data_IF_132759151526
#
_entry.id   IF_132759151526
#
_cell.length_a   1.000
_cell.length_b   1.000
_cell.length_c   1.000
_cell.angle_alpha   90.00
_cell.angle_beta   90.00
_cell.angle_gamma   90.00
#
_symmetry.space_group_name_H-M   'P 1'
#
loop_
_entity.id
_entity.type
_entity.pdbx_description
1 polymer ?
#
# COMPACT_ATOMS: atom_id res chain seq x y z
N UNK A 1 34.95 -17.63 2.99
CA UNK A 1 35.33 -18.75 3.01
C UNK A 1 36.45 -19.68 2.51
N UNK A 2 37.30 -20.25 3.52
CA UNK A 2 38.44 -21.25 3.25
C UNK A 2 38.10 -21.92 2.04
N UNK A 3 38.69 -22.53 1.37
CA UNK A 3 38.94 -23.19 -0.02
C UNK A 3 39.05 -24.71 0.89
N UNK A 4 38.12 -25.81 1.15
CA UNK A 4 38.67 -27.28 1.53
C UNK A 4 38.14 -27.15 3.01
N UNK A 5 37.24 -25.92 3.49
CA UNK A 5 36.62 -25.47 4.89
C UNK A 5 35.07 -26.24 4.99
N UNK A 6 34.68 -26.63 5.66
CA UNK A 6 33.13 -27.34 6.33
C UNK A 6 32.31 -26.18 5.95
N UNK A 7 32.83 -24.67 6.38
CA UNK A 7 32.34 -23.94 6.90
C UNK A 7 31.27 -23.05 5.55
N UNK A 8 31.43 -23.79 4.33
CA UNK A 8 30.97 -23.41 3.24
C UNK A 8 29.45 -24.58 3.41
N UNK A 9 29.66 -25.90 3.85
CA UNK A 9 28.69 -26.75 3.71
C UNK A 9 27.68 -26.34 5.10
N UNK A 10 28.30 -25.88 6.04
CA UNK A 10 27.39 -25.68 6.90
C UNK A 10 26.55 -24.29 6.81
N UNK A 11 27.34 -23.72 5.52
CA UNK A 11 26.21 -22.14 5.33
C UNK A 11 25.63 -22.52 4.89
N UNK A 12 25.44 -23.48 3.29
CA UNK A 12 24.77 -24.23 2.35
C UNK A 12 23.45 -24.60 3.39
N UNK A 13 23.72 -25.74 4.22
CA UNK A 13 22.94 -26.48 4.95
C UNK A 13 21.93 -25.49 5.67
N UNK A 14 22.18 -24.63 6.28
CA UNK A 14 21.48 -23.56 7.08
C UNK A 14 20.68 -22.57 6.21
N UNK A 15 21.43 -21.82 4.80
CA UNK A 15 20.43 -21.41 4.34
C UNK A 15 19.50 -22.64 3.34
N UNK A 16 19.75 -23.53 3.13
CA UNK A 16 18.56 -24.86 2.46
C UNK A 16 17.41 -24.70 3.54
N UNK A 17 17.89 -25.43 4.85
CA UNK A 17 16.96 -24.99 5.70
C UNK A 17 15.90 -24.00 5.97
N UNK A 18 16.64 -22.52 5.93
CA UNK A 18 16.15 -21.40 6.31
C UNK A 18 15.12 -21.42 4.92
N UNK A 19 15.04 -20.96 3.66
CA UNK A 19 14.18 -21.67 2.33
C UNK A 19 13.40 -22.77 2.52
N UNK A 20 14.04 -23.83 2.96
CA UNK A 20 12.68 -24.74 3.31
C UNK A 20 11.18 -24.63 4.41
N UNK A 21 12.14 -23.79 5.30
CA UNK A 21 11.43 -23.38 6.53
C UNK A 21 10.01 -22.28 5.59
N UNK A 22 10.81 -21.12 5.04
CA UNK A 22 9.58 -20.20 4.46
C UNK A 22 9.45 -20.69 3.20
N UNK A 23 9.50 -21.78 2.30
CA UNK A 23 8.08 -22.44 1.05
C UNK A 23 7.17 -22.99 2.44
N UNK A 24 7.42 -23.68 3.60
CA UNK A 24 6.25 -24.59 4.18
C UNK A 24 5.29 -23.33 4.66
N UNK A 25 5.99 -22.42 5.34
CA UNK A 25 4.83 -21.23 6.22
C UNK A 25 4.22 -20.39 4.82
N UNK A 26 5.09 -20.46 3.17
CA UNK A 26 4.07 -19.60 2.58
C UNK A 26 3.06 -20.81 1.85
N UNK A 27 3.33 -21.95 1.66
CA UNK A 27 2.07 -23.14 1.55
C UNK A 27 1.09 -23.34 2.41
N UNK A 28 1.56 -23.18 3.67
CA UNK A 28 0.66 -23.33 4.51
C UNK A 28 -0.72 -21.62 4.86
N UNK A 29 -0.02 -20.69 4.64
CA UNK A 29 -0.55 -19.69 4.67
C UNK A 29 -1.28 -19.41 2.90
N UNK A 30 -1.23 -20.04 2.06
CA UNK A 30 -1.69 -20.28 0.39
C UNK A 30 -2.55 -21.29 0.91
N UNK A 31 -2.69 -22.42 1.63
CA UNK A 31 -3.64 -23.16 1.94
C UNK A 31 -4.93 -22.88 2.73
N UNK A 32 -4.99 -22.46 4.32
CA UNK A 32 -5.37 -21.50 5.23
C UNK A 32 -5.90 -20.51 4.03
N UNK A 33 -5.69 -20.19 2.95
CA UNK A 33 -6.36 -18.67 1.98
C UNK A 33 -7.03 -19.17 1.20
N UNK A 34 -7.20 -20.28 0.99
CA UNK A 34 -8.08 -20.90 -0.29
C UNK A 34 -9.43 -21.20 0.55
N UNK A 35 -9.61 -21.54 1.78
CA UNK A 35 -10.83 -21.56 2.66
C UNK A 35 -11.55 -20.33 3.45
N UNK A 36 -10.98 -19.19 3.19
CA UNK A 36 -11.00 -17.70 3.78
C UNK A 36 -12.02 -17.12 2.71
N UNK A 37 -13.51 -16.55 2.75
CA UNK A 37 -14.03 -15.97 2.32
C UNK A 37 -14.15 -14.18 2.03
N UNK A 38 -13.77 -13.81 1.77
CA UNK A 38 -13.83 -12.32 1.51
C UNK A 38 -14.96 -11.84 1.32
N UNK A 39 -15.21 -10.29 0.66
CA UNK A 39 -15.98 -9.72 0.42
C UNK A 39 -16.05 -9.18 -1.18
N UNK A 40 -16.82 -9.87 -2.06
CA UNK A 40 -17.15 -9.45 -2.70
C UNK A 40 -17.65 -7.61 -3.64
N UNK A 41 -16.73 -7.35 -3.61
CA UNK A 41 -17.09 -5.38 -4.03
C UNK A 41 -18.34 -5.97 -5.21
N UNK A 42 -18.93 -4.43 -5.53
CA UNK A 42 -20.04 -4.36 -6.88
C UNK A 42 -19.12 -3.91 -8.01
N UNK A 43 -19.70 -4.16 -8.94
CA UNK A 43 -19.54 -3.34 -10.37
C UNK A 43 -19.00 -1.75 -10.26
N UNK A 44 -18.22 -1.35 -10.99
CA UNK A 44 -18.20 -0.04 -11.37
C UNK A 44 -20.02 0.87 -11.72
N UNK A 45 -19.77 1.71 -10.89
CA UNK A 45 -21.41 2.60 -10.70
C UNK A 45 -20.94 4.18 -11.68
N UNK A 46 -21.94 4.61 -11.82
CA UNK A 46 -21.79 6.12 -12.27
C UNK A 46 -20.66 7.34 -11.28
N UNK A 47 -20.81 6.90 -10.29
CA UNK A 47 -20.42 7.89 -9.51
C UNK A 47 -18.39 7.12 -9.46
N UNK A 48 -18.24 6.28 -9.20
CA UNK A 48 -17.02 5.81 -10.20
C UNK A 48 -16.58 6.03 -10.97
N UNK A 49 -17.05 6.04 -12.58
CA UNK A 49 -16.62 6.35 -13.91
C UNK A 49 -16.84 8.04 -13.41
N UNK A 50 -17.10 8.65 -12.90
CA UNK A 50 -17.38 10.43 -12.85
C UNK A 50 -16.11 10.52 -11.88
N UNK A 51 -15.34 10.09 -10.63
CA UNK A 51 -14.48 10.27 -10.22
C UNK A 51 -13.27 9.84 -11.17
N UNK A 52 -13.05 8.86 -11.63
CA UNK A 52 -11.93 8.47 -12.48
C UNK A 52 -12.16 9.52 -13.84
N UNK A 53 -12.73 10.04 -14.78
CA UNK A 53 -12.91 11.30 -15.09
C UNK A 53 -12.75 12.24 -14.73
N UNK A 54 -12.84 12.63 -13.87
CA UNK A 54 -12.64 13.65 -12.94
C UNK A 54 -10.91 13.69 -13.07
N UNK A 55 -10.63 13.04 -13.12
CA UNK A 55 -8.65 12.91 -12.81
C UNK A 55 -7.59 13.86 -13.79
N UNK A 56 -7.33 14.60 -13.50
CA UNK A 56 -6.64 15.76 -14.36
C UNK A 56 -5.24 15.29 -15.71
N UNK A 57 -4.75 13.92 -15.23
CA UNK A 57 -3.89 13.65 -16.14
C UNK A 57 -4.37 12.17 -16.93
N UNK A 58 -3.64 12.26 -17.61
CA UNK A 58 -3.79 11.26 -18.55
C UNK A 58 -3.57 9.89 -18.15
N UNK A 59 -3.49 8.85 -17.84
CA UNK A 59 -3.18 7.64 -17.18
C UNK A 59 -2.13 7.01 -18.25
N UNK A 60 -1.22 6.35 -17.87
CA UNK A 60 -0.22 5.40 -18.32
C UNK A 60 -0.92 4.10 -18.71
N UNK A 61 -0.36 2.92 -19.67
CA UNK A 61 -0.50 1.86 -20.08
C UNK A 61 -1.45 1.03 -18.96
N UNK A 62 0.57 1.08 -18.10
CA UNK A 62 0.16 0.42 -16.85
C UNK A 62 -0.60 0.64 -15.70
N UNK A 63 -0.79 1.97 -15.34
CA UNK A 63 -1.80 2.75 -14.59
C UNK A 63 -3.30 1.79 -14.57
N UNK A 64 -3.53 2.03 -16.22
CA UNK A 64 -4.96 1.17 -16.81
C UNK A 64 -4.79 0.01 -16.26
N UNK A 65 -3.89 -0.54 -16.45
CA UNK A 65 -3.73 -2.46 -16.13
C UNK A 65 -3.23 -2.59 -14.88
N UNK A 66 -3.05 -1.79 -13.95
CA UNK A 66 -2.91 -1.82 -12.33
C UNK A 66 -4.31 -2.11 -12.46
N UNK A 67 -5.15 -0.39 -12.51
CA UNK A 67 -6.23 -0.38 -12.49
C UNK A 67 -6.98 -1.61 -12.70
N UNK A 68 -7.30 -1.90 -13.43
CA UNK A 68 -8.41 -3.45 -14.02
C UNK A 68 -7.67 -4.46 -13.20
N UNK A 69 -6.43 -5.03 -12.62
CA UNK A 69 -5.93 -5.97 -12.34
C UNK A 69 -6.67 -5.19 -10.44
N UNK A 70 -6.22 -4.70 -10.10
CA UNK A 70 -7.05 -3.91 -8.74
C UNK A 70 -8.53 -4.12 -8.52
N UNK A 71 -9.32 -3.61 -9.31
CA UNK A 71 -10.94 -3.43 -9.24
C UNK A 71 -11.51 -5.00 -9.69
N UNK A 72 -10.90 -5.80 -10.80
CA UNK A 72 -10.88 -7.59 -10.75
C UNK A 72 -10.94 -8.05 -9.34
N UNK A 73 -9.74 -7.95 -9.39
CA UNK A 73 -9.49 -8.50 -7.84
C UNK A 73 -10.30 -8.78 -6.25
N UNK A 74 -11.03 -7.24 -6.66
CA UNK A 74 -12.05 -6.27 -5.57
C UNK A 74 -13.05 -7.13 -5.45
N UNK A 75 -13.65 -7.49 -7.30
CA UNK A 75 -14.76 -8.43 -7.38
C UNK A 75 -14.65 -9.47 -7.06
N UNK A 76 -14.45 -9.88 -6.55
CA UNK A 76 -14.41 -12.03 -6.13
C UNK A 76 -14.39 -11.62 -4.95
N UNK A 77 -14.78 -12.91 -4.50
CA UNK A 77 -15.12 -13.64 -3.18
C UNK A 77 -13.69 -13.55 -2.86
N UNK A 78 -12.97 -14.03 -3.09
CA UNK A 78 -11.25 -14.29 -2.52
C UNK A 78 -10.52 -13.15 -1.98
N UNK A 79 -10.45 -12.98 -0.93
CA UNK A 79 -9.66 -11.31 -0.87
C UNK A 79 -8.70 -11.17 -1.93
N UNK A 80 -8.48 -9.99 -1.82
CA UNK A 80 -7.24 -9.43 -2.80
C UNK A 80 -6.33 -9.22 -1.71
N UNK A 81 -5.18 -10.05 -2.22
CA UNK A 81 -3.57 -9.05 -2.06
C UNK A 81 -2.56 -8.83 -3.16
N UNK A 82 -2.74 -7.84 -3.52
CA UNK A 82 -2.11 -7.35 -4.05
C UNK A 82 -0.92 -6.16 -3.86
N UNK A 83 -0.12 -6.29 -4.51
CA UNK A 83 1.64 -5.19 -4.50
C UNK A 83 1.37 -4.14 -5.61
N UNK A 84 1.44 -2.94 -5.28
CA UNK A 84 1.36 -1.99 -6.47
C UNK A 84 2.78 -1.38 -6.75
N UNK A 85 3.90 -1.94 -7.36
CA UNK A 85 5.52 -1.37 -7.73
C UNK A 85 5.04 -0.24 -9.00
N UNK A 86 6.12 0.71 -8.76
CA UNK A 86 5.94 1.55 -9.00
C UNK A 86 7.15 2.94 -8.77
N UNK A 87 7.69 3.63 -9.33
CA UNK A 87 8.70 4.67 -8.88
C UNK A 87 7.81 5.86 -8.22
N UNK A 88 8.37 6.71 -7.44
CA UNK A 88 8.03 7.97 -6.75
C UNK A 88 7.51 8.88 -7.88
N UNK A 89 6.39 9.28 -7.78
CA UNK A 89 5.44 9.80 -9.01
C UNK A 89 4.66 9.03 -10.12
N UNK A 90 4.62 8.17 -10.18
CA UNK A 90 4.29 7.24 -10.98
C UNK A 90 2.73 6.47 -10.57
N UNK A 91 1.89 7.46 -9.94
CA UNK A 91 1.00 7.39 -10.27
C UNK A 91 0.07 6.67 -8.98
N UNK A 92 0.99 5.88 -8.14
CA UNK A 92 0.24 4.67 -7.08
C UNK A 92 -0.51 5.23 -6.03
N UNK A 93 -0.72 6.46 -6.34
CA UNK A 93 -1.90 6.99 -4.70
C UNK A 93 -3.18 7.43 -5.74
N UNK A 94 -3.26 7.32 -7.28
CA UNK A 94 -4.37 7.12 -7.87
C UNK A 94 -5.43 6.40 -7.92
N UNK A 95 -4.40 4.99 -7.89
CA UNK A 95 -5.08 3.54 -7.71
C UNK A 95 -5.28 3.12 -6.35
N UNK A 96 -4.73 3.83 -5.39
CA UNK A 96 -5.52 3.65 -3.82
C UNK A 96 -6.31 4.71 -4.09
N UNK A 97 -6.69 5.60 -4.48
CA UNK A 97 -8.04 7.03 -4.58
C UNK A 97 -8.99 5.67 -4.96
N UNK A 98 -8.76 5.11 -5.85
CA UNK A 98 -10.19 4.64 -7.24
C UNK A 98 -9.99 2.93 -6.23
N UNK A 99 -9.50 2.44 -5.76
CA UNK A 99 -9.90 1.43 -4.60
C UNK A 99 -10.45 1.79 -3.51
N UNK A 100 -10.08 2.62 -2.77
CA UNK A 100 -11.16 2.88 -1.89
C UNK A 100 -12.09 3.50 -2.05
N UNK A 101 -12.58 4.23 -2.96
CA UNK A 101 -13.73 4.72 -3.13
C UNK A 101 -14.59 3.59 -3.96
N UNK A 102 -14.07 2.33 -4.54
CA UNK A 102 -14.94 1.66 -4.57
C UNK A 102 -15.37 0.62 -3.42
N UNK A 103 -14.36 0.48 -2.61
CA UNK A 103 -14.74 -0.13 -1.21
C UNK A 103 -15.72 0.73 -0.92
N UNK A 104 -15.76 2.22 -0.86
CA UNK A 104 -16.75 3.39 0.33
C UNK A 104 -18.05 2.93 -0.27
N UNK A 105 -18.15 2.93 -1.81
CA UNK A 105 -19.30 2.87 -2.55
C UNK A 105 -20.39 1.41 -1.71
N UNK A 106 -19.67 0.57 -1.57
CA UNK A 106 -20.46 -0.67 -0.81
C UNK A 106 -20.61 -0.62 0.42
N UNK A 107 -19.94 0.59 0.80
CA UNK A 107 -20.22 0.55 2.43
C UNK A 107 -19.62 0.20 3.73
N UNK A 108 -18.18 -0.28 2.60
CA UNK A 108 -16.93 -0.87 3.41
C UNK A 108 -15.88 0.55 4.10
N UNK A 109 -16.05 0.12 5.19
CA UNK A 109 -14.85 0.91 5.83
C UNK A 109 -13.32 0.90 4.75
N UNK A 110 -12.53 1.67 5.09
CA UNK A 110 -11.14 2.08 4.26
C UNK A 110 -10.11 1.95 5.51
N UNK A 111 -9.16 1.86 5.59
CA UNK A 111 -8.01 2.16 6.38
C UNK A 111 -6.64 2.22 4.98
N UNK A 112 -5.80 3.59 5.81
CA UNK A 112 -4.69 3.66 4.98
C UNK A 112 -3.75 3.59 6.17
N UNK A 113 -2.61 3.11 5.67
CA UNK A 113 -1.18 2.78 6.81
C UNK A 113 0.03 3.28 5.78
N UNK A 114 0.41 4.41 6.18
CA UNK A 114 1.22 5.40 6.10
C UNK A 114 2.73 5.37 6.91
N UNK A 115 3.91 5.46 6.65
CA UNK A 115 4.75 5.35 7.75
C UNK A 115 5.19 6.30 8.44
N UNK A 116 4.68 7.72 8.00
CA UNK A 116 5.10 9.22 9.01
C UNK A 116 3.87 9.64 9.09
N UNK A 117 4.14 10.62 10.04
CA UNK A 117 2.65 11.80 9.75
C UNK A 117 3.08 12.46 8.62
N UNK A 118 3.44 12.94 8.10
CA UNK A 118 3.85 13.90 6.88
C UNK A 118 3.05 13.28 5.39
N UNK A 119 3.70 11.68 5.37
CA UNK A 119 2.76 11.05 4.74
C UNK A 119 1.14 10.69 4.90
N UNK A 120 0.97 10.49 5.82
CA UNK A 120 -0.53 10.69 6.43
C UNK A 120 -1.14 11.98 6.08
N UNK A 121 -1.08 12.93 6.39
CA UNK A 121 -1.48 14.39 5.59
C UNK A 121 -1.38 14.78 4.52
N UNK A 122 -0.32 14.16 3.77
CA UNK A 122 -0.02 14.38 2.24
C UNK A 122 -1.75 13.33 1.57
N UNK A 123 -2.00 12.05 2.28
CA UNK A 123 -2.58 11.45 1.83
C UNK A 123 -4.06 11.75 2.21
N UNK A 124 -4.17 12.06 2.94
CA UNK A 124 -5.23 12.99 3.83
C UNK A 124 -5.76 14.15 2.73
N UNK A 125 -4.89 15.00 2.55
CA UNK A 125 -5.15 16.25 1.80
C UNK A 125 -5.35 15.78 -0.34
N UNK A 126 -4.72 14.65 -0.34
CA UNK A 126 -5.16 14.07 -1.50
C UNK A 126 -6.38 13.29 -1.70
N UNK A 127 -6.68 12.77 -0.57
CA UNK A 127 -7.57 11.56 -0.43
C UNK A 127 -8.89 12.67 -0.77
N UNK A 128 -8.95 14.06 0.42
CA UNK A 128 -10.02 14.64 0.59
C UNK A 128 -10.36 15.94 -0.38
N UNK A 129 -8.55 16.17 -1.58
CA UNK A 129 -9.30 16.65 -2.90
C UNK A 129 -10.13 15.82 -3.88
N UNK A 130 -9.45 14.68 -3.82
CA UNK A 130 -10.23 13.96 -5.40
C UNK A 130 -11.55 13.55 -5.24
N UNK A 131 -11.76 13.34 -3.88
CA UNK A 131 -13.16 13.00 -3.15
C UNK A 131 -14.15 13.97 -2.63
N UNK A 132 -13.48 15.08 -2.80
CA UNK A 132 -14.23 16.57 -2.70
C UNK A 132 -16.02 16.53 -2.81
N UNK A 133 -16.12 16.15 -4.12
CA UNK A 133 -17.78 15.86 -4.87
C UNK A 133 -18.52 14.82 -4.23
N UNK A 134 -17.84 14.20 -3.34
CA UNK A 134 -18.41 13.18 -2.84
C UNK A 134 -19.09 12.85 -1.47
N UNK A 135 -20.37 12.52 -0.96
CA UNK A 135 -20.70 12.81 0.72
C UNK A 135 -19.50 11.98 1.40
N UNK A 136 -18.44 11.54 0.79
CA UNK A 136 -17.61 10.80 1.82
C UNK A 136 -16.85 11.27 2.96
N UNK A 137 -16.87 10.66 4.10
CA UNK A 137 -16.24 11.09 5.40
C UNK A 137 -15.51 10.72 5.34
N UNK A 138 -14.07 11.18 5.23
CA UNK A 138 -12.48 11.38 5.19
C UNK A 138 -11.84 11.70 6.80
N UNK A 139 -10.88 10.99 7.40
CA UNK A 139 -10.54 11.97 8.34
C UNK A 139 -9.29 11.20 8.64
N UNK A 140 -8.24 11.48 9.84
CA UNK A 140 -6.56 11.13 9.69
C UNK A 140 -6.72 10.98 11.26
N UNK A 141 -5.79 10.01 11.25
CA UNK A 141 -5.23 9.48 12.91
C UNK A 141 -3.64 9.89 12.65
N UNK A 142 -3.35 10.91 13.58
CA UNK A 142 -1.24 11.31 13.47
C UNK A 142 -1.51 12.23 14.57
N UNK A 143 0.10 12.45 15.02
CA UNK A 143 0.33 13.39 15.66
C UNK A 143 0.25 14.86 15.48
N UNK A 144 -0.74 14.70 14.79
CA UNK A 144 -1.08 16.50 14.57
C UNK A 144 -2.25 16.48 15.26
N UNK A 145 -2.87 15.86 15.58
CA UNK A 145 -4.32 15.72 16.17
C UNK A 145 -4.53 15.83 17.57
N UNK A 146 -5.02 16.43 18.24
CA UNK A 146 -5.02 16.67 19.52
C UNK A 146 -5.60 15.37 20.37
N UNK A 147 -5.38 14.74 21.23
CA UNK A 147 -5.84 13.49 22.25
C UNK A 147 -7.52 13.99 22.00
N UNK A 148 -8.15 15.07 22.13
CA UNK A 148 -10.04 15.28 21.70
C UNK A 148 -10.47 14.54 20.59
N UNK A 149 -9.51 14.97 19.86
CA UNK A 149 -9.97 14.96 18.14
C UNK A 149 -9.58 13.23 18.26
N UNK A 150 -8.41 12.80 18.15
CA UNK A 150 -8.31 11.73 18.22
C UNK A 150 -9.43 10.67 18.51
N UNK A 151 -9.99 10.95 20.03
CA UNK A 151 -10.89 10.11 20.96
C UNK A 151 -12.03 10.20 19.71
N UNK A 152 -12.53 11.25 18.94
CA UNK A 152 -13.55 11.93 18.28
C UNK A 152 -14.01 11.23 16.84
N UNK A 153 -12.67 10.83 16.44
CA UNK A 153 -12.03 10.42 15.38
C UNK A 153 -12.37 8.34 15.86
N UNK A 154 -11.84 8.02 17.01
CA UNK A 154 -11.86 6.99 17.20
C UNK A 154 -13.33 6.37 17.43
N UNK A 155 -14.02 6.97 18.50
CA UNK A 155 -15.89 6.87 18.63
C UNK A 155 -15.94 6.42 16.98
N UNK A 156 -15.97 7.44 16.28
CA UNK A 156 -16.68 8.02 15.25
C UNK A 156 -16.66 6.57 13.79
N UNK A 157 -14.85 5.90 13.85
CA UNK A 157 -15.01 5.11 13.05
C UNK A 157 -15.64 3.42 13.59
N UNK A 158 -15.51 3.85 15.14
CA UNK A 158 -16.49 2.43 15.70
C UNK A 158 -17.88 2.14 15.40
N UNK A 159 -18.52 3.36 15.39
CA UNK A 159 -20.01 4.07 15.05
C UNK A 159 -20.38 4.13 13.24
N UNK A 160 -19.11 3.56 12.11
CA UNK A 160 -18.99 3.95 10.91
C UNK A 160 -19.62 5.21 10.13
N UNK A 161 -19.20 6.16 10.70
CA UNK A 161 -19.21 7.31 10.50
C UNK A 161 -18.08 8.08 9.55
N UNK A 162 -16.98 7.50 10.27
CA UNK A 162 -15.63 7.56 9.21
C UNK A 162 -15.66 6.62 8.14
N UNK A 163 -15.84 6.66 6.97
CA UNK A 163 -15.56 5.59 5.46
C UNK A 163 -14.70 5.35 5.25
N UNK A 164 -13.31 6.67 5.37
CA UNK A 164 -11.69 6.13 5.22
C UNK A 164 -11.14 7.41 6.37
N UNK A 165 -10.11 6.44 6.77
CA UNK A 165 -9.47 6.49 7.94
C UNK A 165 -7.96 7.10 7.32
N UNK A 166 -7.34 7.78 7.65
CA UNK A 166 -5.72 7.52 7.15
C UNK A 166 -4.99 7.52 8.37
N UNK A 167 -3.75 6.77 8.90
CA UNK A 167 -2.98 6.99 9.83
C UNK A 167 -1.77 6.48 9.62
N UNK A 168 -1.15 6.44 11.51
CA UNK A 168 0.06 5.57 11.54
C UNK A 168 -0.49 4.67 11.60
N UNK A 169 1.06 3.98 12.59
CA UNK A 169 0.67 2.58 13.05
C UNK A 169 0.14 2.88 14.25
N UNK A 170 -0.53 4.21 14.79
CA UNK A 170 -1.81 4.38 15.83
C UNK A 170 -3.22 3.29 14.77
N UNK A 171 -3.07 3.16 13.78
CA UNK A 171 -4.63 2.78 13.47
C UNK A 171 -4.72 1.03 14.02
N UNK A 172 -3.05 0.65 13.86
CA UNK A 172 -3.31 -0.89 14.31
C UNK A 172 -3.15 -1.22 15.46
N UNK A 173 -3.36 0.06 16.59
CA UNK A 173 -3.69 -0.37 17.86
C UNK A 173 -4.66 -1.12 18.41
N UNK A 174 -4.90 -1.78 19.44
CA UNK A 174 -5.92 -3.07 19.83
C UNK A 174 -6.88 -1.75 20.29
N UNK A 175 -7.08 -0.90 20.36
CA UNK A 175 -8.11 0.10 20.91
C UNK A 175 -9.30 0.41 19.85
N UNK A 176 -8.54 0.29 18.39
CA UNK A 176 -8.58 1.08 17.18
C UNK A 176 -9.95 -0.40 16.53
N UNK A 177 -11.51 -0.12 16.83
CA UNK A 177 -12.56 -0.86 16.17
C UNK A 177 -12.86 -0.06 15.16
N UNK A 178 -13.20 -1.22 14.13
CA UNK A 178 -14.08 -0.43 13.01
C UNK A 178 -15.26 -1.51 13.04
N UNK A 179 -16.36 -0.27 12.82
CA UNK A 179 -17.61 -1.64 12.38
C UNK A 179 -17.83 -2.36 11.57
N UNK A 180 -16.99 -2.21 10.53
CA UNK A 180 -16.82 -2.96 8.73
C UNK A 180 -15.74 -2.47 8.04
N UNK A 181 -14.64 -2.85 8.51
CA UNK A 181 -13.86 -2.82 7.30
C UNK A 181 -13.46 -3.61 6.38
N UNK A 182 -13.55 -3.23 5.06
CA UNK A 182 -13.16 -3.98 3.99
C UNK A 182 -12.15 -4.20 2.93
N UNK A 183 -11.48 -2.65 2.98
CA UNK A 183 -10.31 -2.90 2.41
C UNK A 183 -9.12 -2.07 3.44
N UNK A 184 -7.82 -2.66 3.60
CA UNK A 184 -6.34 -2.21 3.58
C UNK A 184 -5.62 -1.88 2.52
N UNK A 185 -4.86 -0.11 2.51
CA UNK A 185 -4.10 0.33 2.30
C UNK A 185 -2.46 0.52 2.78
N UNK A 186 -1.47 -0.65 2.25
CA UNK A 186 -0.55 -0.22 3.50
C UNK A 186 1.00 1.11 2.40
N UNK A 187 1.01 2.07 2.57
CA UNK A 187 2.32 2.55 1.86
C UNK A 187 3.30 2.60 2.39
N UNK A 188 4.29 2.03 1.57
CA UNK A 188 5.49 2.03 1.95
C UNK A 188 6.21 0.76 3.44
N UNK A 189 5.33 -0.12 3.12
CA UNK A 189 5.07 -1.38 4.22
C UNK A 189 6.61 -1.79 4.33
N UNK A 190 7.74 -1.69 3.94
CA UNK A 190 9.46 -1.95 4.36
C UNK A 190 9.53 -0.86 5.61
N UNK A 191 8.94 0.29 5.71
CA UNK A 191 9.35 1.14 6.52
C UNK A 191 8.62 0.90 8.00
N UNK A 192 7.78 -0.18 8.46
CA UNK A 192 6.89 -0.80 9.16
C UNK A 192 8.01 -1.97 10.12
N UNK A 193 7.90 -1.78 11.28
CA UNK A 193 8.87 -2.29 12.26
C UNK A 193 8.15 -4.02 12.71
N UNK A 194 8.80 -4.65 12.93
CA UNK A 194 8.06 -6.22 12.68
C UNK A 194 6.59 -6.52 13.78
N UNK A 195 6.58 -5.74 14.24
CA UNK A 195 5.50 -5.79 15.46
C UNK A 195 4.33 -5.19 14.41
N UNK A 196 4.24 -4.16 13.83
CA UNK A 196 3.78 -3.43 13.11
C UNK A 196 2.81 -4.49 12.20
N UNK A 197 4.19 -4.82 11.49
CA UNK A 197 3.77 -5.93 10.08
C UNK A 197 2.94 -7.45 10.88
N UNK A 198 3.35 -7.88 11.87
CA UNK A 198 2.46 -8.72 12.85
C UNK A 198 1.06 -8.35 12.59
N UNK A 199 0.85 -7.22 12.80
CA UNK A 199 -0.80 -6.90 13.52
C UNK A 199 -1.50 -6.44 12.19
N UNK A 200 -0.77 -6.05 10.75
CA UNK A 200 -1.14 -5.74 9.35
C UNK A 200 -1.40 -7.43 9.08
N UNK A 201 -0.47 -7.99 9.20
CA UNK A 201 -1.17 -9.32 8.71
C UNK A 201 -2.38 -10.38 9.20
N UNK A 202 -2.43 -9.83 10.77
CA UNK A 202 -3.86 -10.66 11.59
C UNK A 202 -5.37 -9.80 10.87
N UNK A 203 -4.90 -8.61 10.32
CA UNK A 203 -5.83 -7.29 9.82
C UNK A 203 -6.47 -7.61 8.52
N UNK A 204 -5.10 -8.75 7.70
CA UNK A 204 -5.27 -8.53 6.17
C UNK A 204 -5.67 -10.12 5.94
N UNK A 205 -6.22 -10.80 7.39
CA UNK A 205 -6.68 -12.48 6.80
C UNK A 205 -8.30 -12.84 6.57
N UNK A 206 -8.87 -11.57 6.75
CA UNK A 206 -10.51 -11.34 5.89
C UNK A 206 -10.91 -10.37 5.34
N UNK A 207 -10.11 -9.56 4.65
CA UNK A 207 -9.91 -8.39 3.71
C UNK A 207 -9.29 -8.01 3.06
N UNK A 208 -9.49 -7.12 1.87
CA UNK A 208 -8.96 -6.92 0.89
C UNK A 208 -7.62 -6.10 1.27
N UNK A 209 -6.43 -6.09 0.69
CA UNK A 209 -5.32 -5.65 0.98
C UNK A 209 -4.44 -4.94 -0.16
N UNK A 210 -4.16 -3.49 0.05
CA UNK A 210 -3.82 -3.28 -1.43
C UNK A 210 -1.91 -2.57 -0.23
N UNK A 211 -1.15 -3.44 -1.32
CA UNK A 211 0.75 -2.15 -0.80
C UNK A 211 1.15 -1.43 -1.84
N UNK A 212 0.96 -0.67 -1.29
CA UNK A 212 1.85 0.44 -2.84
C UNK A 212 3.30 0.52 -2.05
N UNK A 213 4.70 0.48 -2.77
CA UNK A 213 5.53 0.35 -2.78
C UNK A 213 6.33 1.34 -3.89
N UNK A 214 7.61 2.05 -4.13
CA UNK A 214 8.47 2.83 -4.73
C UNK A 214 9.42 1.45 -4.91
N UNK A 215 10.12 0.40 -4.05
CA UNK A 215 10.97 0.17 -4.27
C UNK A 215 10.33 -1.73 -4.15
N UNK A 216 10.75 -2.53 -5.26
CA UNK A 216 9.97 -4.10 -5.09
C UNK A 216 11.25 -4.44 -4.01
N UNK A 217 10.64 -4.72 -2.82
CA UNK A 217 11.39 -5.22 -1.98
C UNK A 217 12.44 -6.41 -2.23
N UNK A 218 13.72 -7.41 -2.32
CA UNK A 218 13.90 -8.83 -3.28
C UNK A 218 13.14 -9.94 -2.73
N UNK A 219 12.75 -9.62 -1.63
CA UNK A 219 11.96 -11.06 -0.93
C UNK A 219 10.75 -10.69 -1.22
N UNK A 220 10.01 -9.93 -1.59
CA UNK A 220 8.10 -9.37 -2.05
C UNK A 220 8.26 -9.67 -3.31
N UNK A 221 9.10 -9.23 -4.08
CA UNK A 221 9.33 -9.83 -5.39
C UNK A 221 9.41 -11.24 -5.65
N UNK A 222 10.45 -11.82 -5.12
CA UNK A 222 10.25 -13.21 -5.32
C UNK A 222 9.02 -13.97 -5.01
N UNK A 223 8.38 -13.45 -3.70
CA UNK A 223 6.88 -13.73 -3.17
C UNK A 223 5.81 -13.87 -4.25
N UNK A 224 5.98 -12.61 -5.01
CA UNK A 224 5.18 -12.27 -6.28
C UNK A 224 5.62 -13.26 -7.74
N UNK A 225 7.13 -13.66 -7.34
CA UNK A 225 7.29 -14.37 -8.56
C UNK A 225 6.98 -16.35 -8.52
N UNK A 226 6.76 -16.80 -7.12
CA UNK A 226 6.16 -18.02 -7.05
C UNK A 226 4.74 -17.85 -7.05
N UNK A 227 3.70 -16.59 -7.38
CA UNK A 227 2.60 -16.80 -7.53
C UNK A 227 1.81 -16.79 -6.60
N UNK A 228 2.29 -16.54 -5.15
CA UNK A 228 1.38 -16.07 -3.55
C UNK A 228 1.26 -15.05 -3.78
N UNK A 229 1.16 -13.96 -4.41
CA UNK A 229 1.43 -12.44 -3.95
C UNK A 229 1.10 -11.83 -5.16
N UNK A 230 -0.17 -11.31 -5.86
CA UNK A 230 -0.58 -10.69 -7.41
C UNK A 230 0.21 -9.71 -7.46
N UNK A 231 1.21 -8.98 -8.29
CA UNK A 231 1.65 -7.54 -8.49
C UNK A 231 1.73 -6.98 -9.52
N UNK A 232 1.13 -5.47 -9.35
CA UNK A 232 1.14 -4.56 -10.54
C UNK A 232 2.44 -3.99 -10.65
N UNK A 233 3.05 -3.92 -11.81
CA UNK A 233 4.25 -3.29 -11.97
C UNK A 233 3.95 -1.87 -12.84
N UNK A 234 4.19 -0.56 -12.70
CA UNK A 234 3.85 0.34 -13.17
C UNK A 234 5.16 1.14 -13.69
N UNK A 235 6.08 1.35 -14.72
CA UNK A 235 7.46 0.92 -15.29
C UNK A 235 6.91 2.53 -16.59
N UNK A 236 6.32 2.87 -16.36
CA UNK A 236 5.64 3.84 -17.50
C UNK A 236 5.73 5.18 -16.70
N UNK A 237 6.63 6.07 -16.67
CA UNK A 237 6.49 7.47 -16.32
C UNK A 237 4.86 8.48 -16.70
N UNK A 238 4.65 9.03 -16.24
CA UNK A 238 3.72 10.23 -16.76
C UNK A 238 4.93 11.13 -17.87
N UNK A 239 3.76 11.61 -18.67
CA UNK A 239 4.62 12.35 -19.47
C UNK A 239 5.07 13.53 -19.46
N UNK A 240 4.88 14.17 -18.04
CA UNK A 240 5.29 15.46 -17.45
C UNK A 240 6.48 15.49 -16.81
N UNK A 241 7.46 14.12 -16.47
CA UNK A 241 7.98 14.03 -15.65
C UNK A 241 9.18 13.81 -16.53
N UNK A 242 10.47 14.65 -16.48
CA UNK A 242 11.50 14.68 -17.13
C UNK A 242 12.48 13.51 -16.07
N UNK A 243 13.88 12.75 -16.40
CA UNK A 243 14.46 11.87 -15.98
C UNK A 243 15.58 12.97 -15.31
N UNK A 244 15.66 12.94 -14.06
CA UNK A 244 16.41 13.33 -12.86
C UNK A 244 18.20 12.94 -13.30
N UNK A 245 18.64 14.34 -13.79
CA UNK A 245 20.05 14.27 -14.03
C UNK A 245 21.22 13.88 -13.09
N UNK A 246 21.70 12.80 -13.04
CA UNK A 246 22.79 12.54 -11.97
C UNK A 246 24.06 12.73 -12.45
N UNK A 247 25.22 13.33 -11.68
CA UNK A 247 26.15 13.00 -11.77
C UNK A 247 27.26 12.74 -10.35
N UNK A 248 27.75 12.07 -10.90
CA UNK A 248 28.86 11.52 -9.98
C UNK A 248 30.13 11.81 -9.62
N UNK A 249 30.42 12.81 -8.80
CA UNK A 249 31.91 13.35 -8.83
C UNK A 249 32.33 12.93 -7.74
N UNK A 250 33.66 13.71 -7.50
CA UNK A 250 34.51 14.14 -6.59
C UNK A 250 34.01 15.06 -5.55
N UNK A 251 33.66 14.73 -3.83
CA UNK A 251 33.55 16.14 -3.44
C UNK A 251 34.14 17.49 -3.62
N UNK A 252 33.62 18.65 -4.15
CA UNK A 252 34.46 19.75 -4.66
C UNK A 252 33.42 20.31 -4.08
N UNK A 253 33.67 21.73 -3.21
CA UNK A 253 32.73 22.73 -2.44
C UNK A 253 32.37 24.14 -3.79
N UNK A 254 33.21 23.77 -4.47
CA UNK A 254 32.47 24.72 -5.94
C UNK A 254 31.50 24.16 -6.45
N UNK A 255 31.23 22.51 -6.79
CA UNK A 255 30.39 22.18 -7.51
C UNK A 255 29.31 22.12 -6.57
N UNK A 256 28.74 22.14 -5.23
CA UNK A 256 28.33 22.28 -4.11
C UNK A 256 27.28 23.32 -4.42
N UNK A 257 28.31 24.70 -4.20
CA UNK A 257 27.84 25.95 -4.53
C UNK A 257 27.34 26.53 -5.62
N UNK A 258 27.69 25.77 -6.11
CA UNK A 258 27.02 25.86 -7.74
C UNK A 258 26.17 25.54 -8.06
N UNK A 259 25.45 24.16 -7.64
CA UNK A 259 24.19 23.56 -7.81
C UNK A 259 23.18 24.45 -6.46
N UNK A 260 23.95 24.70 -5.82
CA UNK A 260 22.91 25.18 -4.85
C UNK A 260 22.02 26.79 -5.09
N UNK A 261 23.24 26.91 -5.88
CA UNK A 261 22.78 28.77 -6.47
C UNK A 261 22.30 28.57 -7.68
N UNK A 262 21.93 27.15 -8.50
CA UNK A 262 21.40 26.94 -9.35
C UNK A 262 19.91 26.46 -9.18
N UNK A 263 19.05 25.95 -8.04
CA UNK A 263 17.99 25.75 -8.00
C UNK A 263 17.21 27.02 -7.09
#
# INVERSE_FOLDING_TARGET
>A
YRLGGVSWGKAKGKAKRSIQKLAQELYNLYVARKEIRGFAFSKNNNWQQELEMSFPYEETYDQLQALSEVKADMEIVKPMERLVCGDVGYGKTEIAIRAAFKAVLDGKQVAILAPTTILVQQHYDNFRERMSSFPINIDMLSRFRTKQEQKKVIEGLEKGKVDIIIGTHRLIQNDIRFKDLGLLIVDEEQRFGVLHKERIKKLKESIDSLTLTATPIPRTLHMSLIGVRDLSVINTPPEDRFPIATYICRRDDKIIVEAIRRE
#
